data_IF_653527746587
#
_entry.id   IF_653527746587
#
_cell.length_a   1.000
_cell.length_b   1.000
_cell.length_c   1.000
_cell.angle_alpha   90.00
_cell.angle_beta   90.00
_cell.angle_gamma   90.00
#
_symmetry.space_group_name_H-M   'P 1'
#
loop_
_entity.id
_entity.type
_entity.pdbx_description
1 polymer ?
#
# COMPACT_ATOMS: atom_id res chain seq x y z
N UNK A 1 39.82 8.09 -0.12
CA UNK A 1 38.57 8.35 0.22
C UNK A 1 38.01 9.07 1.75
N UNK A 2 37.58 10.52 2.29
CA UNK A 2 37.52 11.02 3.42
C UNK A 2 36.00 11.23 3.82
N UNK A 3 35.92 11.71 5.25
CA UNK A 3 34.87 11.15 5.89
C UNK A 3 33.54 12.27 4.96
N UNK A 4 34.41 13.38 4.33
CA UNK A 4 33.86 14.69 3.20
C UNK A 4 32.95 13.81 2.23
N UNK A 5 33.66 12.78 1.67
CA UNK A 5 32.99 12.24 0.51
C UNK A 5 31.62 11.00 0.96
N UNK A 6 31.49 10.88 2.10
CA UNK A 6 30.25 10.34 2.54
C UNK A 6 28.92 11.10 2.89
N UNK A 7 29.98 12.35 3.47
CA UNK A 7 28.86 13.14 3.99
C UNK A 7 28.52 14.26 2.66
N UNK A 8 28.83 14.18 1.27
CA UNK A 8 28.43 14.63 0.44
C UNK A 8 27.48 13.71 -0.56
N UNK A 9 27.17 12.35 0.14
CA UNK A 9 26.10 11.30 -0.72
C UNK A 9 25.17 11.41 0.16
N UNK A 10 25.59 11.75 1.61
CA UNK A 10 24.03 11.82 2.68
C UNK A 10 23.80 12.92 2.21
N UNK A 11 23.84 14.41 2.36
CA UNK A 11 23.12 15.42 1.53
C UNK A 11 22.48 15.22 0.54
N UNK A 12 23.39 14.38 -1.09
CA UNK A 12 22.39 14.13 -2.00
C UNK A 12 21.00 13.14 -2.25
N UNK A 13 21.62 11.97 -0.84
CA UNK A 13 20.61 11.37 -0.99
C UNK A 13 19.03 12.09 -0.12
N UNK A 14 19.90 12.95 0.69
CA UNK A 14 18.45 13.77 1.59
C UNK A 14 17.46 14.63 0.63
N UNK A 15 18.43 15.58 -0.28
CA UNK A 15 18.08 16.01 -1.20
C UNK A 15 16.37 15.60 -2.34
N UNK A 16 17.44 13.98 -2.21
CA UNK A 16 16.91 13.24 -3.47
C UNK A 16 15.41 12.63 -2.78
N UNK A 17 15.42 12.54 -1.33
CA UNK A 17 14.23 12.38 -0.49
C UNK A 17 13.53 13.68 -0.08
N UNK A 18 13.85 14.40 -0.76
CA UNK A 18 12.93 15.91 -0.49
C UNK A 18 12.64 16.21 0.92
N UNK A 19 13.89 15.72 1.94
CA UNK A 19 14.06 16.61 3.07
C UNK A 19 15.05 17.25 3.07
N UNK A 20 14.28 17.99 3.73
CA UNK A 20 14.70 19.37 4.22
C UNK A 20 16.10 19.37 5.24
N UNK A 21 17.14 19.76 5.30
CA UNK A 21 18.04 19.32 6.26
C UNK A 21 19.26 20.58 6.68
N UNK A 22 19.90 20.44 7.54
CA UNK A 22 20.55 21.46 8.56
C UNK A 22 21.98 20.28 8.88
N UNK A 23 23.20 21.12 8.23
CA UNK A 23 24.30 20.65 8.92
C UNK A 23 24.70 21.55 10.47
N UNK A 24 25.01 20.41 10.92
CA UNK A 24 25.38 20.87 12.24
C UNK A 24 24.35 21.57 13.37
N UNK A 25 23.37 22.46 13.00
CA UNK A 25 22.25 22.87 13.60
C UNK A 25 20.98 23.23 13.33
N UNK A 26 19.86 23.00 13.44
CA UNK A 26 18.77 23.64 12.82
C UNK A 26 17.94 24.52 13.19
N UNK A 27 16.69 25.15 12.57
CA UNK A 27 16.10 26.33 13.25
C UNK A 27 15.48 26.60 14.10
N UNK A 28 15.59 25.30 15.23
CA UNK A 28 14.67 24.68 16.59
C UNK A 28 15.98 24.67 17.36
N UNK A 29 15.97 26.08 18.46
CA UNK A 29 17.12 26.46 19.38
C UNK A 29 17.01 25.41 20.38
N UNK A 30 15.84 24.81 20.96
CA UNK A 30 15.26 24.18 21.74
C UNK A 30 16.56 22.60 21.46
N UNK A 31 16.30 22.01 20.28
CA UNK A 31 17.04 21.21 20.01
C UNK A 31 18.44 21.20 19.85
N UNK A 32 18.66 22.56 18.97
CA UNK A 32 20.47 22.99 19.56
C UNK A 32 21.21 22.78 20.54
N UNK A 33 20.24 23.52 21.93
CA UNK A 33 20.56 23.36 22.92
C UNK A 33 20.54 22.05 23.94
N UNK A 34 20.16 21.15 23.24
CA UNK A 34 20.19 19.70 23.90
C UNK A 34 21.16 19.11 23.45
N UNK A 35 21.75 19.47 22.64
CA UNK A 35 23.08 18.26 22.30
C UNK A 35 24.04 18.32 22.82
N UNK A 36 24.23 17.49 23.72
CA UNK A 36 25.86 17.60 24.06
C UNK A 36 26.74 16.25 23.19
N UNK A 37 28.24 17.39 23.69
CA UNK A 37 29.70 16.50 22.89
C UNK A 37 29.57 15.15 23.16
N UNK A 38 29.71 14.20 22.60
CA UNK A 38 30.40 13.00 22.50
C UNK A 38 31.39 12.99 23.20
N UNK A 39 32.48 13.80 23.26
CA UNK A 39 33.54 13.82 23.89
C UNK A 39 34.04 13.99 25.38
N UNK A 40 32.56 13.87 25.73
CA UNK A 40 31.98 14.02 27.46
C UNK A 40 32.70 15.42 28.05
N UNK A 41 32.73 16.15 27.71
CA UNK A 41 33.71 17.07 27.67
C UNK A 41 32.17 18.85 28.91
N UNK A 42 31.08 18.25 28.15
CA UNK A 42 29.83 19.34 28.63
C UNK A 42 29.93 20.15 28.15
N UNK A 43 30.37 20.73 26.60
CA UNK A 43 30.29 21.38 25.67
C UNK A 43 29.69 21.19 24.81
N UNK A 44 28.40 22.11 23.60
CA UNK A 44 27.90 21.62 22.71
C UNK A 44 28.60 20.39 21.92
N UNK A 45 27.71 19.57 21.20
CA UNK A 45 28.08 18.71 19.99
C UNK A 45 26.78 18.85 18.95
N UNK A 46 27.46 18.74 18.11
CA UNK A 46 27.07 19.02 16.61
C UNK A 46 26.75 17.66 16.01
N UNK A 47 25.74 16.77 15.32
CA UNK A 47 25.86 15.91 14.54
C UNK A 47 26.07 16.74 12.83
N UNK A 48 26.30 15.53 12.20
CA UNK A 48 26.43 15.81 10.64
C UNK A 48 25.16 16.54 9.94
N UNK A 49 24.45 15.84 10.32
CA UNK A 49 22.65 16.30 9.72
C UNK A 49 21.62 16.75 10.76
N UNK A 50 20.95 17.16 10.93
CA UNK A 50 19.63 17.44 11.12
C UNK A 50 18.21 17.52 10.31
N UNK A 51 17.78 16.98 10.34
CA UNK A 51 16.20 17.28 10.04
C UNK A 51 14.95 17.12 10.43
N UNK A 52 14.03 18.13 10.16
CA UNK A 52 12.78 17.80 10.72
C UNK A 52 11.41 17.27 9.88
N UNK A 53 11.04 15.90 10.42
CA UNK A 53 9.90 15.70 9.52
C UNK A 53 8.79 15.02 10.10
N UNK A 54 7.55 15.88 9.89
CA UNK A 54 6.30 15.54 10.97
C UNK A 54 7.02 16.30 12.49
N UNK A 55 6.53 15.30 13.66
CA UNK A 55 6.85 15.10 14.13
C UNK A 55 7.60 14.30 14.96
N UNK A 56 8.86 14.31 13.97
CA UNK A 56 9.99 13.24 13.72
C UNK A 56 11.35 14.10 14.10
N UNK A 57 12.25 14.26 14.58
CA UNK A 57 13.48 15.01 14.56
C UNK A 57 14.72 13.65 13.90
N UNK A 58 15.38 14.26 13.08
CA UNK A 58 16.03 13.07 12.34
C UNK A 58 17.54 13.90 13.20
N UNK A 59 18.20 13.06 13.08
CA UNK A 59 19.84 13.07 13.47
C UNK A 59 20.43 11.85 12.56
N UNK A 60 22.05 12.41 12.24
CA UNK A 60 22.35 11.71 11.14
C UNK A 60 24.07 11.84 11.63
N UNK A 61 24.78 10.99 12.09
CA UNK A 61 26.32 11.10 12.10
C UNK A 61 26.37 9.81 10.68
N UNK A 62 27.73 10.23 9.95
CA UNK A 62 28.25 9.60 9.37
C UNK A 62 29.87 9.07 9.56
N UNK A 63 30.66 8.11 9.02
CA UNK A 63 31.95 7.52 8.79
C UNK A 63 32.40 7.26 7.86
N UNK A 64 33.49 7.39 7.38
CA UNK A 64 33.77 7.04 5.71
C UNK A 64 34.17 5.11 5.57
N UNK A 65 34.06 4.47 6.98
CA UNK A 65 34.82 3.24 6.80
C UNK A 65 33.08 2.38 7.09
N UNK A 66 33.31 1.91 6.79
CA UNK A 66 31.88 0.67 6.74
C UNK A 66 32.32 -0.49 8.27
N UNK A 67 33.37 -0.29 8.65
CA UNK A 67 33.92 -1.22 9.84
C UNK A 67 34.00 -0.15 11.38
N UNK A 68 33.20 1.19 11.03
CA UNK A 68 33.41 2.01 11.66
C UNK A 68 31.61 2.50 11.81
N UNK A 69 30.82 1.55 11.43
CA UNK A 69 29.36 1.75 11.81
C UNK A 69 28.59 1.97 12.94
N UNK A 70 28.93 0.52 13.81
CA UNK A 70 28.66 0.13 14.91
C UNK A 70 29.19 -0.12 15.94
N UNK A 71 29.32 -0.20 17.17
CA UNK A 71 29.97 -1.15 17.78
C UNK A 71 28.92 -1.61 19.30
N UNK A 72 28.54 -3.04 19.13
CA UNK A 72 27.92 -3.30 20.06
C UNK A 72 28.44 -3.64 21.61
N UNK A 73 27.66 -3.68 22.79
CA UNK A 73 28.08 -4.66 23.87
C UNK A 73 27.99 -6.53 23.14
N UNK A 74 28.26 -7.28 24.55
CA UNK A 74 28.38 -8.65 24.46
C UNK A 74 27.32 -9.38 23.72
N UNK A 75 26.37 -8.68 23.93
CA UNK A 75 24.73 -9.55 23.37
C UNK A 75 24.26 -9.50 22.14
N UNK A 76 25.57 -8.55 21.41
CA UNK A 76 25.51 -8.30 19.58
C UNK A 76 23.97 -7.08 19.23
N UNK A 77 23.38 -6.80 20.22
CA UNK A 77 22.47 -6.46 20.32
C UNK A 77 22.46 -4.68 20.71
N UNK A 78 22.55 -4.04 22.06
CA UNK A 78 22.60 -3.26 22.06
C UNK A 78 24.28 -2.67 21.91
N UNK A 79 23.43 -1.48 21.81
CA UNK A 79 24.83 -0.32 21.31
C UNK A 79 25.78 0.23 22.54
N UNK A 80 27.12 -0.05 22.50
CA UNK A 80 28.11 0.20 23.60
C UNK A 80 28.21 1.62 23.60
N UNK A 81 28.09 2.65 24.64
CA UNK A 81 27.77 4.20 24.80
C UNK A 81 28.69 4.69 25.58
N UNK A 82 30.19 4.06 25.95
CA UNK A 82 31.01 4.63 26.51
C UNK A 82 31.47 5.84 25.17
N UNK A 83 32.18 6.82 25.65
CA UNK A 83 32.84 7.97 25.20
C UNK A 83 33.83 7.67 23.73
N UNK A 84 34.65 6.32 23.70
CA UNK A 84 35.23 5.82 23.00
C UNK A 84 34.16 5.56 21.60
N UNK A 85 33.74 4.83 21.94
CA UNK A 85 32.03 4.17 20.90
C UNK A 85 31.33 5.18 20.64
N UNK A 86 30.89 6.01 20.57
CA UNK A 86 29.91 7.31 20.56
C UNK A 86 30.64 8.34 19.62
N UNK A 87 32.25 8.20 20.14
CA UNK A 87 33.04 9.31 19.38
C UNK A 87 33.61 8.71 17.69
N UNK A 88 33.46 7.00 18.35
CA UNK A 88 34.14 6.26 16.74
C UNK A 88 33.25 5.90 15.58
N UNK A 89 31.81 5.39 16.01
CA UNK A 89 31.07 4.68 15.61
C UNK A 89 29.63 5.85 14.83
N UNK A 90 29.20 5.69 13.78
CA UNK A 90 28.10 5.86 13.54
C UNK A 90 27.21 6.08 14.52
N UNK A 91 26.35 4.60 14.46
CA UNK A 91 24.68 4.17 14.67
C UNK A 91 25.24 5.04 16.47
N UNK A 92 26.59 4.49 17.15
CA UNK A 92 26.91 5.39 18.10
C UNK A 92 26.06 6.39 18.72
N UNK A 93 27.17 7.19 17.73
CA UNK A 93 27.25 8.94 17.96
C UNK A 93 25.99 9.26 17.48
N UNK A 94 25.04 9.10 16.56
CA UNK A 94 23.59 9.37 16.35
C UNK A 94 22.70 8.81 17.68
N UNK A 95 22.91 7.91 18.36
CA UNK A 95 22.10 7.62 19.11
C UNK A 95 22.28 8.60 20.36
N UNK A 96 23.92 8.85 20.34
CA UNK A 96 24.12 9.83 21.93
C UNK A 96 23.17 10.79 21.62
N UNK A 97 23.45 11.60 20.55
CA UNK A 97 22.66 13.27 20.00
C UNK A 97 21.29 13.14 20.32
N UNK A 98 20.55 11.64 19.61
CA UNK A 98 19.22 11.33 19.81
C UNK A 98 18.65 11.05 21.36
N UNK A 99 19.21 10.60 22.00
CA UNK A 99 19.17 10.28 23.62
C UNK A 99 19.29 11.86 24.27
N UNK A 100 20.36 12.52 24.00
CA UNK A 100 20.21 14.13 24.38
C UNK A 100 18.67 14.62 24.08
N UNK A 101 18.78 14.61 23.14
CA UNK A 101 17.43 15.51 22.44
C UNK A 101 16.34 14.88 22.97
N UNK A 102 15.84 13.59 22.76
CA UNK A 102 14.89 12.91 23.93
C UNK A 102 14.98 13.56 25.74
N UNK A 103 15.89 13.64 25.79
CA UNK A 103 15.85 14.26 27.76
C UNK A 103 16.12 14.95 27.87
N UNK A 104 16.07 16.15 26.92
CA UNK A 104 16.13 17.61 27.04
C UNK A 104 15.09 18.36 26.43
N UNK A 105 14.63 17.87 25.73
CA UNK A 105 13.63 18.17 25.06
C UNK A 105 12.35 17.60 25.16
N UNK A 106 11.38 18.52 24.38
CA UNK A 106 9.75 18.04 24.04
C UNK A 106 9.73 17.29 23.17
N UNK A 107 10.50 17.23 22.92
CA UNK A 107 10.59 15.90 21.27
C UNK A 107 10.86 14.49 21.77
N UNK A 108 9.40 13.52 21.45
CA UNK A 108 9.55 12.47 21.84
C UNK A 108 9.55 11.16 21.22
N UNK A 109 9.63 11.82 19.65
CA UNK A 109 9.87 11.03 18.60
C UNK A 109 11.05 10.88 17.95
N UNK A 110 12.08 10.91 17.99
CA UNK A 110 13.40 10.91 17.16
C UNK A 110 13.66 9.54 16.53
N UNK A 111 14.56 9.90 14.74
CA UNK A 111 15.02 8.47 14.23
C UNK A 111 16.62 9.34 14.22
N UNK A 112 17.42 8.39 14.63
CA UNK A 112 18.78 8.17 14.38
C UNK A 112 19.37 7.42 13.39
N UNK A 113 20.48 7.88 12.56
CA UNK A 113 21.00 7.11 11.17
C UNK A 113 22.20 7.42 11.71
N UNK A 114 22.92 6.20 11.93
CA UNK A 114 24.02 6.25 11.44
C UNK A 114 24.72 5.31 9.72
N UNK A 115 25.36 6.22 9.61
CA UNK A 115 26.06 6.12 8.11
C UNK A 115 27.06 5.90 7.88
N UNK A 116 27.56 4.41 7.12
CA UNK A 116 29.08 4.62 6.75
C UNK A 116 29.12 4.63 4.90
N UNK A 117 30.64 4.36 4.83
CA UNK A 117 31.19 4.34 3.62
C UNK A 117 31.52 5.38 2.73
N UNK A 118 31.89 5.07 1.82
CA UNK A 118 32.28 5.97 0.56
C UNK A 118 31.68 6.04 -0.62
N UNK A 119 31.07 4.83 -0.89
CA UNK A 119 30.63 4.26 -2.83
C UNK A 119 28.75 4.39 -2.15
N UNK A 120 28.50 5.26 -2.74
CA UNK A 120 26.65 5.42 -3.20
C UNK A 120 26.21 3.98 -3.08
N UNK A 121 26.22 3.29 -4.13
CA UNK A 121 25.79 2.12 -4.06
C UNK A 121 25.77 1.08 -3.18
N UNK A 122 27.05 1.07 -2.06
CA UNK A 122 27.21 0.28 -0.67
C UNK A 122 27.42 0.96 0.35
N UNK A 123 27.00 2.11 0.25
CA UNK A 123 26.46 2.94 1.75
C UNK A 123 25.56 2.43 2.58
N UNK A 124 26.36 1.87 4.28
CA UNK A 124 25.34 1.37 5.26
C UNK A 124 24.49 2.48 5.43
N UNK A 125 22.98 2.18 5.45
CA UNK A 125 22.01 3.44 6.49
C UNK A 125 21.20 2.71 7.01
N UNK A 126 21.41 3.02 8.24
CA UNK A 126 21.07 2.29 9.53
C UNK A 126 20.26 2.85 10.39
N UNK A 127 18.80 3.34 10.53
CA UNK A 127 17.88 4.02 11.48
C UNK A 127 17.69 3.20 12.57
N UNK A 128 17.46 4.03 13.78
CA UNK A 128 17.04 3.64 15.08
C UNK A 128 16.27 4.43 15.61
N UNK A 129 14.74 4.44 15.69
CA UNK A 129 14.22 4.67 16.62
C UNK A 129 14.22 5.08 18.14
N UNK A 130 14.31 6.29 18.46
CA UNK A 130 14.11 6.86 19.82
C UNK A 130 13.26 7.40 20.30
N UNK A 131 12.45 6.86 22.05
CA UNK A 131 11.77 7.68 22.46
C UNK A 131 12.12 7.27 23.87
N UNK A 132 11.36 8.17 24.62
CA UNK A 132 10.75 8.00 26.14
C UNK A 132 11.66 6.56 27.33
N UNK A 133 10.91 5.89 26.12
CA UNK A 133 10.89 4.14 26.66
C UNK A 133 12.16 3.17 25.88
N UNK A 134 12.59 3.86 25.38
CA UNK A 134 14.01 3.55 24.88
C UNK A 134 14.45 3.64 23.25
N UNK A 135 15.19 2.78 22.30
CA UNK A 135 15.62 2.44 21.27
C UNK A 135 15.25 1.48 20.79
N UNK A 136 14.97 1.12 19.10
CA UNK A 136 14.83 0.08 18.57
C UNK A 136 15.51 0.33 17.35
N UNK A 137 16.73 -0.81 17.00
CA UNK A 137 17.33 -0.61 15.59
C UNK A 137 16.49 -1.27 14.81
N UNK A 138 16.22 -0.43 13.45
CA UNK A 138 15.50 -0.86 11.99
C UNK A 138 15.91 -0.94 11.44
N UNK A 139 15.52 -1.83 9.89
CA UNK A 139 15.77 -2.68 9.20
C UNK A 139 16.71 -1.62 7.88
N UNK A 140 17.61 -2.02 7.40
CA UNK A 140 18.91 -0.65 6.99
C UNK A 140 17.88 -0.45 5.49
N UNK A 141 17.86 1.09 5.55
CA UNK A 141 17.61 1.77 4.58
C UNK A 141 18.64 1.78 3.30
N UNK A 142 17.60 1.85 1.91
CA UNK A 142 18.53 1.83 0.42
C UNK A 142 18.79 3.79 0.54
N UNK A 143 18.12 4.57 0.95
CA UNK A 143 18.05 5.72 1.05
C UNK A 143 16.88 6.33 2.38
N UNK A 144 16.73 7.52 2.19
CA UNK A 144 15.64 8.28 3.28
C UNK A 144 14.44 8.70 2.47
N UNK A 145 13.88 8.24 1.76
CA UNK A 145 12.47 8.25 1.11
C UNK A 145 11.13 7.56 2.03
N UNK A 146 11.61 7.03 3.04
CA UNK A 146 10.54 6.31 3.94
C UNK A 146 10.47 7.39 4.89
N UNK A 147 11.47 8.66 5.69
CA UNK A 147 11.36 9.21 6.33
C UNK A 147 10.95 10.69 6.16
N UNK A 148 10.40 11.00 4.39
CA UNK A 148 9.93 11.75 3.93
C UNK A 148 8.55 12.15 4.55
N UNK A 149 8.53 13.56 5.02
CA UNK A 149 7.22 14.40 5.68
C UNK A 149 6.16 13.52 5.42
N UNK A 150 5.47 13.19 3.94
CA UNK A 150 5.13 12.82 3.33
C UNK A 150 4.34 11.37 3.97
N UNK A 151 6.05 9.95 3.68
CA UNK A 151 6.02 9.11 4.54
C UNK A 151 6.51 8.38 5.41
N UNK A 152 6.70 9.58 6.59
CA UNK A 152 6.92 9.19 8.07
C UNK A 152 6.13 8.06 8.98
N UNK A 153 4.86 8.79 9.01
CA UNK A 153 4.14 8.87 9.81
C UNK A 153 3.76 6.85 9.55
N UNK A 154 3.54 6.98 7.70
CA UNK A 154 3.12 5.73 7.49
C UNK A 154 4.22 4.56 8.14
N UNK A 155 5.64 5.08 7.64
CA UNK A 155 6.41 3.96 8.43
C UNK A 155 6.51 3.66 9.84
N UNK A 156 6.61 4.90 10.67
CA UNK A 156 5.95 4.70 12.20
C UNK A 156 4.97 3.38 12.42
N UNK A 157 3.95 3.69 11.70
CA UNK A 157 2.70 3.34 12.22
C UNK A 157 3.04 1.80 11.84
N UNK A 158 3.86 1.51 10.74
CA UNK A 158 3.73 -0.11 9.86
C UNK A 158 4.97 -0.57 10.68
N UNK A 159 5.88 0.17 10.38
CA UNK A 159 7.63 -0.46 10.75
C UNK A 159 7.66 -1.00 12.29
N UNK A 160 7.22 0.42 12.88
CA UNK A 160 7.97 0.95 14.05
C UNK A 160 6.59 0.12 15.29
N UNK A 161 5.71 0.53 14.76
CA UNK A 161 4.56 0.06 16.00
C UNK A 161 3.91 -1.34 15.55
N UNK A 162 4.34 -1.54 14.12
CA UNK A 162 3.88 -3.04 13.67
C UNK A 162 2.58 -2.98 13.68
N UNK A 163 1.78 -1.72 13.26
CA UNK A 163 0.17 -2.33 12.57
C UNK A 163 0.51 -2.38 11.50
N UNK A 164 -1.21 -3.08 11.09
CA UNK A 164 -1.20 -3.08 9.92
C UNK A 164 -1.60 -2.08 9.36
N UNK A 165 -0.89 -1.64 7.77
CA UNK A 165 -1.30 -0.93 6.95
C UNK A 165 -2.95 -0.50 6.85
N UNK A 166 -3.22 0.92 6.39
CA UNK A 166 -4.41 1.02 6.28
C UNK A 166 -5.10 0.58 4.92
N UNK A 167 -4.71 0.35 3.80
CA UNK A 167 -4.78 -0.28 2.79
C UNK A 167 -4.63 -1.46 2.93
N UNK A 168 -3.76 -2.56 3.76
CA UNK A 168 -4.13 -3.91 4.13
C UNK A 168 -5.38 -4.05 4.75
N UNK A 169 -5.79 -3.12 5.80
CA UNK A 169 -6.93 -3.36 6.54
C UNK A 169 -8.05 -3.37 5.57
N UNK A 170 -8.06 -2.32 4.75
CA UNK A 170 -8.96 -1.94 3.74
C UNK A 170 -9.49 -3.07 2.91
N UNK A 171 -8.45 -4.03 2.42
CA UNK A 171 -8.35 -5.04 1.54
C UNK A 171 -8.70 -6.26 2.11
N UNK A 172 -8.53 -6.51 3.41
CA UNK A 172 -8.63 -7.87 4.33
C UNK A 172 -10.64 -6.96 4.42
N UNK A 173 -11.26 -5.68 4.75
CA UNK A 173 -12.39 -6.05 4.74
C UNK A 173 -12.88 -6.23 2.98
N UNK A 174 -12.44 -5.34 2.28
CA UNK A 174 -13.30 -5.77 0.68
C UNK A 174 -12.98 -7.27 0.54
N UNK A 175 -12.09 -7.85 1.14
CA UNK A 175 -12.48 -9.53 0.46
C UNK A 175 -13.23 -10.20 1.83
N UNK A 176 -13.39 -9.86 2.48
CA UNK A 176 -14.54 -10.29 3.89
C UNK A 176 -16.10 -9.91 3.26
N UNK A 177 -16.17 -8.60 2.77
CA UNK A 177 -17.52 -8.03 1.85
C UNK A 177 -17.69 -8.86 0.54
N UNK A 178 -16.63 -9.12 0.20
CA UNK A 178 -16.41 -10.23 -1.20
C UNK A 178 -17.02 -11.84 -0.51
N UNK A 179 -16.74 -12.20 -0.16
CA UNK A 179 -17.46 -13.49 0.33
C UNK A 179 -18.21 -13.42 1.28
N UNK A 180 -18.96 -12.05 1.74
CA UNK A 180 -20.45 -12.45 2.47
C UNK A 180 -21.20 -12.14 0.92
N UNK A 181 -21.02 -11.22 0.16
CA UNK A 181 -21.71 -10.89 -1.17
C UNK A 181 -21.59 -12.30 -2.03
N UNK A 182 -20.76 -13.08 -1.97
CA UNK A 182 -20.44 -14.74 -3.11
C UNK A 182 -21.54 -15.43 -2.34
N UNK A 183 -21.67 -15.83 -0.65
CA UNK A 183 -22.63 -15.98 0.20
C UNK A 183 -24.04 -16.02 -0.62
N UNK A 184 -24.54 -14.75 -0.40
CA UNK A 184 -25.99 -13.99 -0.51
C UNK A 184 -26.08 -14.15 -2.33
N UNK A 185 -25.30 -14.25 -3.27
CA UNK A 185 -25.67 -14.44 -4.78
C UNK A 185 -26.10 -15.83 -4.30
N UNK A 186 -25.73 -16.88 -3.89
CA UNK A 186 -26.44 -18.11 -3.73
C UNK A 186 -27.42 -18.21 -2.95
N UNK A 187 -27.38 -17.57 -1.77
CA UNK A 187 -28.45 -17.85 -1.03
C UNK A 187 -29.93 -17.28 -1.54
N UNK A 188 -29.93 -15.91 -2.10
CA UNK A 188 -30.47 -14.75 -2.65
C UNK A 188 -31.00 -15.10 -4.35
N UNK A 189 -30.13 -15.01 -4.88
CA UNK A 189 -29.87 -15.15 -6.65
C UNK A 189 -30.23 -16.57 -6.54
N UNK A 190 -29.68 -17.52 -6.11
CA UNK A 190 -29.75 -18.95 -6.29
C UNK A 190 -28.82 -18.92 -7.90
N UNK A 191 -27.69 -18.41 -7.73
CA UNK A 191 -26.50 -18.20 -8.40
C UNK A 191 -25.66 -19.27 -8.77
N UNK A 192 -25.26 -20.00 -10.02
CA UNK A 192 -24.23 -20.67 -9.74
C UNK A 192 -22.80 -20.33 -9.53
N UNK A 193 -21.39 -20.85 -9.65
CA UNK A 193 -20.39 -20.02 -9.25
C UNK A 193 -19.87 -19.29 -10.73
N UNK A 194 -20.25 -20.30 -11.93
CA UNK A 194 -19.70 -19.29 -12.87
C UNK A 194 -20.72 -18.20 -13.64
N UNK A 195 -22.10 -18.03 -12.63
CA UNK A 195 -23.45 -16.67 -13.13
C UNK A 195 -23.04 -15.52 -12.22
N UNK A 196 -22.19 -16.02 -10.97
CA UNK A 196 -22.13 -14.61 -9.76
C UNK A 196 -20.94 -13.81 -10.49
N UNK A 197 -19.93 -14.20 -11.01
CA UNK A 197 -19.20 -12.92 -11.38
C UNK A 197 -19.86 -12.26 -12.84
N UNK A 198 -20.76 -12.51 -14.05
CA UNK A 198 -21.42 -11.80 -14.52
C UNK A 198 -22.55 -11.04 -14.17
N UNK A 199 -23.34 -11.65 -13.24
CA UNK A 199 -24.06 -10.71 -12.55
C UNK A 199 -23.92 -9.98 -11.47
N UNK A 200 -22.36 -9.64 -10.59
CA UNK A 200 -21.42 -8.94 -10.13
C UNK A 200 -21.28 -8.15 -11.26
N UNK A 201 -20.35 -8.06 -12.40
CA UNK A 201 -19.81 -7.05 -13.34
C UNK A 201 -21.09 -6.49 -14.19
N UNK A 202 -22.03 -6.89 -14.47
CA UNK A 202 -23.63 -6.01 -14.98
C UNK A 202 -23.59 -5.22 -14.00
N UNK A 203 -24.25 -5.24 -12.32
CA UNK A 203 -24.02 -4.55 -11.62
C UNK A 203 -22.92 -2.95 -11.65
N UNK A 204 -22.09 -3.55 -11.63
CA UNK A 204 -20.83 -2.98 -11.34
C UNK A 204 -20.45 -1.94 -12.91
N UNK A 205 -20.66 -2.22 -13.97
CA UNK A 205 -21.19 -1.66 -15.11
C UNK A 205 -22.46 -0.58 -15.04
N UNK A 206 -23.44 -1.55 -14.31
CA UNK A 206 -24.65 -0.31 -14.33
C UNK A 206 -24.09 0.93 -13.63
N UNK A 207 -23.49 0.34 -12.60
CA UNK A 207 -23.38 1.52 -11.66
C UNK A 207 -22.50 2.75 -11.82
N UNK A 208 -21.90 2.47 -12.49
CA UNK A 208 -20.67 3.44 -13.43
C UNK A 208 -22.40 4.24 -14.75
N UNK A 209 -23.34 4.21 -14.73
CA UNK A 209 -23.93 5.09 -15.62
C UNK A 209 -24.37 6.08 -14.63
N UNK A 210 -24.47 7.04 -15.40
CA UNK A 210 -24.81 7.91 -15.22
C UNK A 210 -26.12 8.65 -14.29
N UNK A 211 -27.36 7.89 -15.14
CA UNK A 211 -28.69 8.16 -14.71
C UNK A 211 -29.43 7.08 -14.29
N UNK A 212 -28.24 6.11 -14.09
CA UNK A 212 -28.59 4.54 -13.37
C UNK A 212 -28.65 5.47 -11.60
N UNK A 213 -29.41 4.45 -10.76
CA UNK A 213 -29.69 4.92 -9.02
C UNK A 213 -30.32 2.57 -8.92
N UNK A 214 -30.05 3.20 -7.80
CA UNK A 214 -30.05 1.80 -7.60
C UNK A 214 -32.20 1.62 -6.83
N UNK A 215 -32.10 2.98 -6.51
CA UNK A 215 -33.84 3.28 -5.84
C UNK A 215 -34.92 3.18 -7.08
N UNK A 216 -34.25 3.15 -8.43
CA UNK A 216 -35.14 2.65 -9.52
C UNK A 216 -35.47 1.25 -9.53
N UNK A 217 -34.97 0.60 -8.96
CA UNK A 217 -34.99 -1.27 -9.02
C UNK A 217 -36.13 -1.30 -7.72
N UNK A 218 -37.36 -1.19 -8.38
CA UNK A 218 -38.73 -1.39 -7.44
C UNK A 218 -39.44 -2.77 -7.48
N UNK A 219 -38.66 -3.79 -8.33
CA UNK A 219 -39.25 -4.95 -8.61
C UNK A 219 -40.28 -4.73 -9.41
N UNK A 220 -40.58 -4.12 -10.29
CA UNK A 220 -41.76 -4.25 -11.52
C UNK A 220 -42.20 -4.78 -12.35
N UNK A 221 -42.86 -5.47 -12.65
CA UNK A 221 -43.40 -6.74 -13.48
C UNK A 221 -43.06 -6.20 -15.30
N UNK A 222 -43.30 -4.85 -15.30
CA UNK A 222 -43.27 -4.63 -16.93
C UNK A 222 -41.69 -4.47 -17.26
N UNK A 223 -40.97 -3.77 -16.34
CA UNK A 223 -39.54 -3.19 -16.82
C UNK A 223 -39.09 -3.50 -15.73
N UNK A 224 -38.29 -5.33 -15.50
CA UNK A 224 -37.56 -5.73 -14.20
C UNK A 224 -36.90 -5.43 -13.81
N UNK A 225 -35.76 -5.22 -13.01
CA UNK A 225 -34.89 -4.95 -11.99
C UNK A 225 -33.79 -5.52 -13.02
N UNK A 226 -33.70 -6.86 -13.27
CA UNK A 226 -32.85 -7.19 -14.53
C UNK A 226 -32.88 -6.65 -15.96
N UNK A 227 -33.66 -6.12 -16.64
CA UNK A 227 -33.89 -5.00 -17.74
C UNK A 227 -33.40 -3.80 -17.41
N UNK A 228 -33.49 -3.19 -16.44
CA UNK A 228 -32.71 -2.03 -16.12
C UNK A 228 -31.42 -1.89 -15.74
N UNK A 229 -30.98 -2.89 -15.12
CA UNK A 229 -29.22 -3.14 -15.05
C UNK A 229 -28.94 -3.22 -16.10
N UNK A 230 -29.49 -4.63 -16.86
CA UNK A 230 -29.24 -4.55 -18.72
C UNK A 230 -28.74 -3.15 -19.26
N UNK A 231 -30.47 -2.78 -18.94
CA UNK A 231 -29.88 -1.74 -20.16
C UNK A 231 -29.24 -0.50 -19.93
N UNK A 232 -28.61 0.06 -18.56
CA UNK A 232 -27.81 0.79 -17.95
C UNK A 232 -26.16 0.05 -18.47
N UNK A 233 -26.23 -0.92 -18.23
CA UNK A 233 -24.79 -1.46 -18.57
C UNK A 233 -24.72 -1.49 -20.25
N UNK A 234 -25.34 -1.24 -20.71
CA UNK A 234 -25.58 -1.98 -22.34
C UNK A 234 -25.22 0.07 -22.55
N UNK A 235 -25.85 0.80 -22.09
CA UNK A 235 -25.29 2.23 -22.32
C UNK A 235 -24.02 2.83 -22.00
N UNK A 236 -23.76 2.29 -20.33
CA UNK A 236 -22.37 2.50 -20.04
C UNK A 236 -21.29 1.91 -20.95
N UNK A 237 -21.91 0.60 -21.75
CA UNK A 237 -20.78 -0.27 -22.49
C UNK A 237 -20.53 0.95 -24.26
N UNK A 238 -21.85 1.29 -25.01
CA UNK A 238 -21.77 1.94 -25.76
C UNK A 238 -21.03 2.97 -25.84
N UNK A 239 -20.99 4.09 -24.64
CA UNK A 239 -20.14 5.45 -24.24
C UNK A 239 -18.52 4.93 -24.55
N UNK A 240 -18.14 3.71 -23.79
CA UNK A 240 -17.06 3.75 -23.27
C UNK A 240 -16.01 2.96 -24.78
N UNK A 241 -17.15 2.67 -25.55
CA UNK A 241 -16.55 2.78 -27.11
C UNK A 241 -15.83 1.49 -26.77
N UNK A 242 -16.42 0.29 -26.72
CA UNK A 242 -15.04 -1.00 -26.65
C UNK A 242 -14.98 -1.19 -27.92
N UNK A 243 -13.91 -1.85 -28.45
CA UNK A 243 -13.47 -2.72 -29.34
C UNK A 243 -13.19 -3.55 -29.93
N UNK A 244 -13.19 -5.21 -30.56
CA UNK A 244 -13.92 -4.68 -31.48
C UNK A 244 -15.39 -5.11 -31.06
N UNK A 245 -16.46 -4.65 -31.87
CA UNK A 245 -17.94 -4.89 -32.23
C UNK A 245 -18.33 -5.88 -31.57
N UNK A 246 -17.62 -7.11 -32.51
CA UNK A 246 -18.18 -8.47 -32.33
C UNK A 246 -17.63 -9.30 -31.13
N UNK A 247 -16.49 -8.68 -30.26
CA UNK A 247 -16.73 -9.05 -28.77
C UNK A 247 -17.27 -8.41 -28.00
N UNK A 248 -17.80 -6.90 -28.31
CA UNK A 248 -18.53 -6.47 -27.47
C UNK A 248 -19.95 -6.73 -27.53
N UNK A 249 -20.52 -7.46 -28.74
CA UNK A 249 -21.99 -8.50 -28.32
C UNK A 249 -21.75 -9.25 -27.53
N UNK A 250 -20.99 -10.24 -28.18
CA UNK A 250 -20.83 -11.39 -27.29
C UNK A 250 -20.54 -11.42 -25.48
N UNK A 251 -19.85 -10.44 -24.95
CA UNK A 251 -19.68 -9.92 -23.64
C UNK A 251 -21.16 -9.22 -23.51
N UNK A 252 -22.11 -8.69 -24.30
CA UNK A 252 -23.58 -8.27 -23.75
C UNK A 252 -23.97 -9.39 -23.37
N UNK A 253 -24.11 -10.42 -24.41
CA UNK A 253 -24.85 -10.90 -24.51
C UNK A 253 -24.67 -12.34 -23.64
N UNK A 254 -23.61 -12.46 -22.91
CA UNK A 254 -23.44 -13.26 -21.37
C UNK A 254 -24.24 -12.94 -20.84
N UNK A 255 -24.42 -11.39 -20.47
CA UNK A 255 -25.10 -10.84 -19.33
C UNK A 255 -26.66 -10.93 -19.21
N UNK A 256 -27.36 -11.17 -20.68
CA UNK A 256 -28.45 -11.37 -20.79
C UNK A 256 -29.53 -12.32 -19.64
N UNK A 257 -28.42 -13.18 -18.74
CA UNK A 257 -28.65 -14.28 -17.78
C UNK A 257 -29.52 -13.19 -16.74
N UNK A 258 -29.23 -12.39 -16.78
CA UNK A 258 -29.91 -11.30 -15.72
C UNK A 258 -31.29 -11.10 -15.83
N UNK A 259 -31.84 -10.95 -17.49
CA UNK A 259 -33.17 -10.53 -17.95
C UNK A 259 -33.63 -12.15 -18.10
N UNK A 260 -33.06 -12.92 -18.00
CA UNK A 260 -33.87 -14.44 -18.29
C UNK A 260 -34.01 -15.15 -16.92
N UNK A 261 -33.46 -14.65 -15.69
CA UNK A 261 -33.91 -15.14 -14.28
C UNK A 261 -34.28 -14.58 -13.55
N UNK A 262 -36.22 -14.72 -13.51
CA UNK A 262 -37.11 -14.05 -12.57
C UNK A 262 -37.27 -13.89 -10.76
N UNK A 263 -36.48 -15.09 -10.18
CA UNK A 263 -36.07 -14.93 -9.17
C UNK A 263 -34.58 -13.97 -8.67
N UNK A 264 -34.48 -13.16 -9.17
CA UNK A 264 -33.47 -12.08 -9.42
C UNK A 264 -34.11 -10.63 -9.48
N UNK A 265 -35.12 -10.60 -9.92
CA UNK A 265 -36.32 -9.58 -10.33
C UNK A 265 -37.41 -9.43 -9.61
N UNK A 266 -37.37 -10.07 -8.60
CA UNK A 266 -38.89 -10.38 -7.85
C UNK A 266 -38.54 -10.20 -6.82
N UNK A 267 -39.72 -9.91 -6.05
CA UNK A 267 -39.37 -9.54 -4.23
C UNK A 267 -38.65 -10.70 -3.79
N UNK A 268 -37.66 -10.85 -2.99
CA UNK A 268 -37.68 -11.91 -1.91
C UNK A 268 -38.21 -11.62 -0.55
N UNK A 269 -39.02 -12.68 0.28
CA UNK A 269 -39.56 -11.92 1.26
C UNK A 269 -39.05 -11.51 2.38
N UNK A 270 -37.43 -12.39 2.22
CA UNK A 270 -36.42 -12.22 3.36
C UNK A 270 -35.70 -11.07 3.47
N UNK A 271 -35.54 -10.34 2.16
CA UNK A 271 -34.81 -9.11 1.97
C UNK A 271 -36.20 -8.09 1.81
N UNK A 272 -36.71 -7.93 1.72
CA UNK A 272 -37.93 -7.45 1.75
C UNK A 272 -37.97 -6.50 0.60
N UNK A 273 -37.04 -6.74 -1.16
CA UNK A 273 -36.92 -6.22 -2.03
C UNK A 273 -36.14 -7.16 -3.18
N UNK A 274 -35.94 -6.48 -4.52
CA UNK A 274 -35.25 -7.82 -5.44
C UNK A 274 -34.18 -8.34 -4.63
N UNK A 275 -33.50 -9.56 -5.26
CA UNK A 275 -32.22 -9.68 -5.14
C UNK A 275 -31.41 -8.52 -5.85
N UNK A 276 -31.75 -8.45 -7.00
CA UNK A 276 -30.71 -7.57 -8.17
C UNK A 276 -30.76 -6.30 -7.23
N UNK A 277 -31.38 -6.07 -6.60
CA UNK A 277 -32.04 -4.30 -5.67
C UNK A 277 -31.02 -4.54 -4.73
N UNK A 278 -30.64 -5.18 -3.72
CA UNK A 278 -30.02 -5.57 -2.84
C UNK A 278 -28.45 -6.12 -3.18
N UNK A 279 -28.31 -6.56 -4.32
CA UNK A 279 -26.79 -6.81 -4.50
C UNK A 279 -26.15 -5.42 -4.73
N UNK A 280 -26.88 -4.58 -5.93
CA UNK A 280 -26.52 -3.32 -6.44
C UNK A 280 -26.69 -2.01 -5.67
N UNK A 281 -27.37 -2.29 -4.25
CA UNK A 281 -27.36 -1.29 -2.89
C UNK A 281 -25.60 -2.01 -2.53
N UNK A 282 -25.19 -3.31 -2.22
CA UNK A 282 -24.24 -3.71 -1.50
C UNK A 282 -23.26 -3.16 -1.90
N UNK A 283 -23.15 -3.44 -3.58
CA UNK A 283 -21.97 -3.27 -4.22
C UNK A 283 -21.86 -1.67 -4.49
N UNK A 284 -22.67 -1.05 -4.34
CA UNK A 284 -22.18 0.57 -4.02
C UNK A 284 -21.86 0.96 -3.17
N UNK A 285 -21.87 0.32 -1.70
CA UNK A 285 -22.22 1.34 -0.43
C UNK A 285 -20.71 0.47 0.15
N UNK A 286 -20.32 -0.87 -0.54
CA UNK A 286 -19.05 -1.62 -0.04
C UNK A 286 -18.45 -1.55 -0.68
N UNK A 287 -18.21 -1.89 -2.13
CA UNK A 287 -17.28 -1.92 -2.89
C UNK A 287 -17.00 -0.88 -4.13
N UNK A 288 -17.99 -0.38 -4.39
CA UNK A 288 -17.71 0.40 -5.03
C UNK A 288 -16.84 2.08 -4.59
N UNK A 289 -17.55 2.08 -3.80
CA UNK A 289 -16.88 3.12 -2.70
C UNK A 289 -15.53 3.23 -2.13
N UNK A 290 -15.32 1.81 -1.77
CA UNK A 290 -13.64 1.51 -1.29
C UNK A 290 -12.80 1.23 -2.37
N UNK A 291 -12.98 0.73 -3.91
CA UNK A 291 -11.98 0.91 -5.25
C UNK A 291 -12.23 2.09 -5.65
N UNK A 292 -13.15 3.60 -5.44
CA UNK A 292 -12.71 4.70 -6.16
C UNK A 292 -12.31 5.51 -4.88
N UNK A 293 -12.16 5.04 -3.49
CA UNK A 293 -10.91 5.72 -2.50
C UNK A 293 -9.72 5.57 -2.61
N UNK A 294 -9.54 4.14 -3.31
CA UNK A 294 -8.24 3.49 -2.96
C UNK A 294 -7.47 3.40 -4.20
N UNK A 295 -6.10 3.59 -4.24
CA UNK A 295 -5.06 3.19 -5.86
C UNK A 295 -4.20 2.64 -4.65
N UNK A 296 -3.35 2.61 -5.03
CA UNK A 296 -2.46 1.73 -6.62
C UNK A 296 -2.85 0.66 -6.31
N UNK A 297 -3.74 -0.32 -5.46
CA UNK A 297 -3.48 -1.81 -5.38
C UNK A 297 -4.66 -2.03 -6.75
N UNK A 298 -4.45 -3.24 -7.21
CA UNK A 298 -5.74 -3.81 -7.97
C UNK A 298 -6.84 -3.98 -7.16
N UNK A 299 -7.74 -3.43 -6.28
CA UNK A 299 -8.00 -3.74 -5.58
C UNK A 299 -9.65 -4.60 -6.70
N UNK A 300 -9.66 -4.07 -7.45
CA UNK A 300 -10.79 -5.21 -8.32
C UNK A 300 -10.44 -6.27 -8.78
N UNK A 301 -8.78 -6.42 -9.20
CA UNK A 301 -8.60 -7.35 -9.75
C UNK A 301 -8.41 -8.59 -8.49
N UNK A 302 -8.26 -8.38 -7.21
CA UNK A 302 -8.37 -8.67 -6.05
C UNK A 302 -9.49 -9.22 -5.16
N UNK A 303 -10.85 -8.64 -5.66
CA UNK A 303 -11.99 -8.91 -5.25
C UNK A 303 -12.80 -9.37 -6.51
N UNK A 304 -12.80 -9.83 -7.94
CA UNK A 304 -12.61 -10.52 -8.79
C UNK A 304 -11.56 -12.03 -8.51
N UNK A 305 -10.40 -12.02 -8.24
CA UNK A 305 -9.87 -12.98 -7.54
C UNK A 305 -10.41 -14.18 -6.59
N UNK A 306 -10.81 -12.98 -5.57
CA UNK A 306 -12.19 -14.29 -4.57
C UNK A 306 -12.82 -14.61 -5.41
N UNK A 307 -13.61 -13.76 -6.19
CA UNK A 307 -15.07 -14.42 -7.00
C UNK A 307 -14.60 -15.51 -7.58
N UNK A 308 -13.36 -16.09 -8.12
CA UNK A 308 -12.86 -16.50 -9.47
C UNK A 308 -12.12 -17.69 -8.18
N UNK A 309 -12.01 -17.80 -7.54
CA UNK A 309 -11.32 -18.85 -6.28
C UNK A 309 -12.41 -19.65 -5.57
N UNK A 310 -13.58 -18.65 -5.36
CA UNK A 310 -15.09 -19.70 -5.23
C UNK A 310 -15.32 -20.30 -6.14
N UNK A 311 -14.97 -20.12 -7.50
CA UNK A 311 -16.05 -21.04 -8.54
C UNK A 311 -15.41 -22.08 -8.45
N UNK A 312 -14.31 -23.02 -8.32
CA UNK A 312 -13.76 -24.23 -7.77
C UNK A 312 -13.23 -24.45 -6.90
N UNK A 313 -14.12 -25.23 -6.12
CA UNK A 313 -13.48 -25.99 -5.05
C UNK A 313 -12.57 -27.00 -5.04
N UNK A 314 -12.09 -27.50 -6.78
CA UNK A 314 -10.98 -28.13 -7.61
C UNK A 314 -10.54 -27.62 -8.86
N UNK A 315 -10.66 -26.41 -8.95
CA UNK A 315 -10.08 -25.68 -10.43
C UNK A 315 -10.85 -26.56 -11.46
N UNK A 316 -11.46 -27.18 -11.54
CA UNK A 316 -11.76 -28.32 -13.00
C UNK A 316 -12.87 -27.57 -14.16
N UNK A 317 -13.60 -26.60 -13.56
CA UNK A 317 -14.78 -26.01 -13.93
C UNK A 317 -14.23 -25.31 -14.85
N UNK A 318 -13.21 -24.59 -15.11
CA UNK A 318 -12.89 -23.75 -16.55
C UNK A 318 -11.70 -23.65 -17.18
N UNK A 319 -11.19 -24.47 -15.90
CA UNK A 319 -9.76 -25.01 -16.77
C UNK A 319 -8.49 -23.60 -16.83
N UNK A 320 -8.90 -23.00 -15.52
CA UNK A 320 -7.82 -21.41 -15.97
C UNK A 320 -7.67 -21.87 -14.38
N UNK A 321 -6.14 -21.67 -14.75
CA UNK A 321 -5.08 -21.25 -13.45
C UNK A 321 -4.83 -20.27 -13.38
N UNK A 322 -5.23 -19.36 -12.20
CA UNK A 322 -4.68 -17.69 -12.77
C UNK A 322 -2.69 -17.72 -12.31
N UNK A 323 -2.24 -17.45 -13.00
CA UNK A 323 -1.01 -16.93 -12.07
C UNK A 323 -0.79 -16.45 -11.25
N UNK A 324 -0.52 -16.88 -10.10
CA UNK A 324 0.04 -16.28 -8.92
C UNK A 324 0.73 -14.87 -9.03
N UNK A 325 0.22 -13.89 -8.12
CA UNK A 325 0.55 -12.85 -8.08
C UNK A 325 2.09 -12.38 -7.88
N UNK A 326 2.76 -12.77 -7.07
CA UNK A 326 4.33 -13.38 -6.96
C UNK A 326 5.19 -13.39 -7.91
N UNK A 327 4.16 -14.43 -8.87
CA UNK A 327 4.97 -14.59 -10.00
C UNK A 327 4.93 -13.57 -11.28
N UNK A 328 4.04 -13.12 -11.65
CA UNK A 328 3.81 -12.09 -12.40
C UNK A 328 4.70 -10.76 -11.59
N UNK A 329 4.49 -10.65 -10.92
CA UNK A 329 5.62 -9.50 -10.28
C UNK A 329 7.36 -10.20 -10.43
N UNK A 330 7.08 -11.28 -10.19
CA UNK A 330 8.87 -11.35 -10.71
C UNK A 330 8.81 -11.76 -12.15
N UNK A 331 8.29 -11.73 -12.91
CA UNK A 331 8.13 -11.44 -14.45
C UNK A 331 8.03 -10.28 -14.96
N UNK A 332 7.42 -9.16 -14.19
CA UNK A 332 7.92 -7.69 -14.53
C UNK A 332 9.07 -7.14 -14.38
N UNK A 333 9.68 -7.92 -13.02
CA UNK A 333 10.85 -6.99 -12.45
C UNK A 333 12.25 -7.95 -13.11
N UNK A 334 12.50 -8.81 -13.78
CA UNK A 334 13.12 -9.75 -14.42
C UNK A 334 12.86 -9.12 -15.69
N UNK A 335 12.06 -9.30 -16.32
CA UNK A 335 11.69 -8.12 -17.97
C UNK A 335 12.04 -6.63 -17.77
N UNK A 336 12.15 -6.58 -16.97
CA UNK A 336 12.36 -4.47 -16.79
C UNK A 336 11.37 -3.96 -17.46
N UNK A 337 10.21 -4.26 -17.76
CA UNK A 337 9.47 -3.70 -18.68
C UNK A 337 9.70 -2.30 -17.95
N UNK A 338 9.48 -1.41 -19.63
CA UNK A 338 9.29 0.45 -19.44
C UNK A 338 8.02 0.84 -20.04
N UNK A 339 7.48 2.02 -19.97
CA UNK A 339 6.30 2.30 -20.42
C UNK A 339 6.34 2.43 -21.90
N UNK A 340 7.35 2.38 -22.78
CA UNK A 340 7.28 2.61 -23.98
C UNK A 340 7.22 0.79 -24.64
N UNK A 341 7.73 0.16 -23.92
CA UNK A 341 7.91 -1.39 -24.50
C UNK A 341 6.21 -2.36 -25.18
N UNK A 342 6.32 -2.50 -26.00
CA UNK A 342 5.34 -3.49 -26.59
C UNK A 342 5.88 -4.79 -26.31
N UNK A 343 4.63 -5.23 -25.44
CA UNK A 343 4.46 -6.63 -24.27
C UNK A 343 3.44 -7.47 -25.59
N UNK A 344 4.12 -8.73 -26.12
CA UNK A 344 3.36 -9.66 -26.50
C UNK A 344 3.45 -10.78 -26.05
N UNK A 345 2.05 -11.54 -25.53
CA UNK A 345 2.12 -13.05 -24.81
C UNK A 345 1.40 -13.57 -25.70
N UNK A 346 1.75 -14.78 -26.28
CA UNK A 346 1.82 -15.44 -27.41
C UNK A 346 1.11 -16.77 -26.59
N UNK A 347 1.09 -16.98 -25.51
CA UNK A 347 0.08 -18.01 -24.65
C UNK A 347 -1.15 -17.36 -23.53
N UNK A 348 -1.66 -16.58 -24.24
CA UNK A 348 -2.25 -15.53 -23.92
C UNK A 348 -3.52 -16.44 -23.53
N UNK A 349 -3.74 -17.38 -22.37
CA UNK A 349 -5.29 -18.00 -22.99
C UNK A 349 -6.68 -16.73 -22.37
N UNK A 350 -6.88 -16.54 -23.65
CA UNK A 350 -8.49 -15.67 -23.30
C UNK A 350 -9.15 -16.65 -22.76
N UNK A 351 -8.95 -15.72 -21.23
CA UNK A 351 -10.26 -16.09 -19.86
C UNK A 351 -11.66 -16.36 -21.42
N UNK A 352 -12.05 -17.30 -21.29
CA UNK A 352 -13.49 -17.42 -21.99
C UNK A 352 -14.27 -17.06 -20.94
N UNK A 353 -14.67 -16.41 -20.43
CA UNK A 353 -15.43 -15.84 -19.73
C UNK A 353 -16.85 -15.67 -20.28
#
# INVERSE_FOLDING_TARGET
>A
MTEKTTDLIISKLLDASSIEHYAESCPIEEINKAMVSKRGTGKKGFPEYLAISGDFVIVIEDKAKVEDQAKYLKDNETLLMDTSSVTKYAENGALHYALSIIQNTNFKKVIAFGCSGTDEKRIVIRPIYVSPTGYKTLPNGKDFSQFSTENIERYYNEIICGNESIERVELKTILSRAKTLHEDLRNYGQLGDSEKPLVVSAILLALEEKDFSTENLTGDTIKTDGQKIFDAMSAHMERVKVEPQVKKKRVIDQFNLIIYRPVLSEKDERLGKSPLRYFAEYLHSNILTAICNNSPEDVLGRFYGEFISYSGGDGQTLGVVLTPKHITELFTELAEIKPTDKVLDPCWEQVAS
#
